data_IF_925876921267
#
_entry.id   IF_925876921267
#
_cell.length_a   1.000
_cell.length_b   1.000
_cell.length_c   1.000
_cell.angle_alpha   90.00
_cell.angle_beta   90.00
_cell.angle_gamma   90.00
#
_symmetry.space_group_name_H-M   'P 1'
#
loop_
_entity.id
_entity.type
_entity.pdbx_description
1 polymer ?
#
# COMPACT_ATOMS: atom_id res chain seq x y z
N UNK A 1 -0.17 17.58 13.56
CA UNK A 1 0.86 16.64 13.71
C UNK A 1 1.56 15.80 12.25
N UNK A 2 1.23 16.26 10.94
CA UNK A 2 2.29 16.02 9.59
C UNK A 2 3.39 16.24 9.62
N UNK A 3 3.11 18.03 10.20
CA UNK A 3 4.81 18.38 9.95
C UNK A 3 6.66 17.61 11.14
N UNK A 4 5.03 17.31 12.31
CA UNK A 4 6.08 16.36 13.26
C UNK A 4 6.64 15.14 12.61
N UNK A 5 5.48 14.54 11.73
CA UNK A 5 6.01 13.11 11.05
C UNK A 5 6.73 13.49 9.84
N UNK A 6 7.01 14.24 9.65
CA UNK A 6 8.07 14.77 8.65
C UNK A 6 9.17 15.20 8.83
N UNK A 7 9.53 16.29 10.10
CA UNK A 7 10.67 16.97 10.68
C UNK A 7 11.27 16.08 11.26
N UNK A 8 10.46 14.83 11.96
CA UNK A 8 10.65 14.05 13.29
C UNK A 8 10.76 12.42 12.76
N UNK A 9 10.34 12.10 11.71
CA UNK A 9 9.68 10.97 11.59
C UNK A 9 9.77 9.46 12.63
N UNK A 10 8.91 8.54 12.43
CA UNK A 10 9.33 7.43 13.71
C UNK A 10 10.09 6.28 13.06
N UNK A 11 10.62 5.74 13.26
CA UNK A 11 10.79 4.29 12.63
C UNK A 11 11.39 4.29 11.44
N UNK A 12 11.99 5.55 11.32
CA UNK A 12 13.08 5.36 9.93
C UNK A 12 14.44 4.99 10.28
N UNK A 13 14.70 4.30 8.99
CA UNK A 13 16.15 3.36 9.04
C UNK A 13 17.04 4.09 8.27
N UNK A 14 17.85 4.64 8.23
CA UNK A 14 19.17 5.36 7.69
C UNK A 14 19.40 4.53 6.85
N UNK A 15 20.34 3.63 7.51
CA UNK A 15 21.25 2.41 7.01
C UNK A 15 20.51 0.78 6.52
N UNK A 16 21.30 0.21 6.15
CA UNK A 16 20.74 -1.13 5.60
C UNK A 16 20.85 -1.49 6.72
N UNK A 17 19.55 -1.97 7.50
CA UNK A 17 19.70 -3.51 8.31
C UNK A 17 20.73 -4.53 8.24
N UNK A 18 21.11 -5.17 9.03
CA UNK A 18 21.67 -6.37 9.20
C UNK A 18 21.00 -7.75 8.79
N UNK A 19 20.21 -8.43 7.82
CA UNK A 19 19.22 -9.45 7.02
C UNK A 19 18.71 -10.48 8.35
N UNK A 20 19.74 -10.75 9.04
CA UNK A 20 19.33 -11.77 10.47
C UNK A 20 18.20 -10.67 11.52
N UNK A 21 18.24 -10.02 11.44
CA UNK A 21 17.40 -8.38 12.57
C UNK A 21 15.82 -8.62 12.25
N UNK A 22 15.58 -8.83 11.12
CA UNK A 22 14.38 -8.29 10.50
C UNK A 22 13.53 -9.75 9.69
N UNK A 23 12.53 -9.94 10.05
CA UNK A 23 11.57 -11.32 9.58
C UNK A 23 11.44 -11.38 8.13
N UNK A 24 10.81 -10.36 7.61
CA UNK A 24 10.23 -9.68 6.41
C UNK A 24 10.62 -8.53 5.78
N UNK A 25 10.81 -8.57 4.33
CA UNK A 25 11.17 -7.36 4.18
C UNK A 25 10.82 -6.87 2.85
N UNK A 26 10.35 -5.13 2.30
CA UNK A 26 9.80 -5.34 1.01
C UNK A 26 10.03 -3.75 0.52
N UNK A 27 9.98 -4.22 -0.69
CA UNK A 27 10.34 -2.93 -1.87
C UNK A 27 9.63 -2.55 -2.43
N UNK A 28 8.49 -1.29 -2.73
CA UNK A 28 7.93 -0.95 -3.64
C UNK A 28 8.21 0.84 -4.80
N UNK A 29 7.72 0.55 -5.61
CA UNK A 29 8.25 1.94 -5.99
C UNK A 29 9.45 1.54 -7.36
N UNK A 30 9.68 2.23 -7.97
CA UNK A 30 10.77 2.82 -8.84
C UNK A 30 11.56 4.10 -9.07
N UNK A 31 12.92 3.74 -8.92
CA UNK A 31 13.60 5.57 -9.06
C UNK A 31 13.31 6.21 -9.88
N UNK A 32 12.93 5.69 -11.34
CA UNK A 32 12.65 6.05 -12.25
C UNK A 32 10.87 7.47 -11.96
N UNK A 33 10.06 7.03 -11.01
CA UNK A 33 8.87 7.53 -10.81
C UNK A 33 9.49 8.80 -9.45
N UNK A 34 10.76 8.86 -8.66
CA UNK A 34 10.95 9.15 -7.76
C UNK A 34 10.36 8.93 -6.78
N UNK A 35 9.38 7.94 -6.47
CA UNK A 35 9.05 7.31 -5.37
C UNK A 35 9.48 5.98 -5.30
N UNK A 36 10.52 5.79 -4.32
CA UNK A 36 10.47 4.08 -3.60
C UNK A 36 10.58 3.91 -2.13
N UNK A 37 10.14 3.01 -1.79
CA UNK A 37 9.86 2.71 -0.37
C UNK A 37 10.49 1.11 -0.10
N UNK A 38 11.26 1.29 1.11
CA UNK A 38 11.70 0.13 1.52
C UNK A 38 10.96 0.13 3.06
N UNK A 39 10.92 -1.55 3.50
CA UNK A 39 10.35 -1.75 4.78
C UNK A 39 10.88 -3.08 5.13
N UNK A 40 10.88 -3.00 6.77
CA UNK A 40 11.54 -4.31 7.24
C UNK A 40 10.54 -4.00 8.15
N UNK A 41 10.42 -5.50 8.59
CA UNK A 41 9.39 -6.08 9.85
C UNK A 41 9.70 -6.96 10.68
N UNK A 42 9.50 -7.11 12.04
CA UNK A 42 9.73 -8.04 12.65
C UNK A 42 8.11 -8.82 13.33
N UNK A 43 8.33 -9.71 13.45
CA UNK A 43 6.80 -10.75 13.39
C UNK A 43 7.16 -11.73 14.55
N UNK A 44 6.20 -11.62 15.78
CA UNK A 44 5.76 -12.40 16.75
C UNK A 44 5.00 -13.53 16.25
N UNK A 45 5.45 -14.52 15.38
CA UNK A 45 5.16 -15.57 15.42
C UNK A 45 4.29 -16.73 15.93
N UNK A 46 4.55 -16.62 16.99
CA UNK A 46 3.29 -17.28 18.18
C UNK A 46 1.93 -16.30 18.45
N UNK A 47 2.00 -14.78 18.26
CA UNK A 47 1.14 -13.91 18.13
C UNK A 47 0.46 -13.95 16.66
N UNK A 48 1.08 -14.07 15.93
CA UNK A 48 0.44 -13.47 14.38
C UNK A 48 0.85 -12.31 14.32
N UNK A 49 1.95 -10.92 14.88
CA UNK A 49 1.48 -9.60 15.39
C UNK A 49 2.81 -9.08 14.62
N UNK A 50 3.11 -8.00 14.12
CA UNK A 50 4.30 -7.30 13.40
C UNK A 50 4.38 -6.34 14.61
N UNK A 51 5.66 -6.82 15.58
CA UNK A 51 6.36 -5.89 16.51
C UNK A 51 7.15 -4.70 16.52
N UNK A 52 7.86 -5.06 14.76
CA UNK A 52 8.47 -3.52 14.88
C UNK A 52 8.35 -3.52 12.88
N UNK A 53 7.97 -1.93 12.35
CA UNK A 53 8.07 -1.47 11.12
C UNK A 53 9.35 -0.47 11.29
N UNK A 54 10.70 -1.01 10.58
CA UNK A 54 11.24 0.22 10.12
C UNK A 54 10.76 0.39 8.56
N UNK A 55 11.52 1.33 8.16
CA UNK A 55 10.93 1.61 6.65
C UNK A 55 11.93 3.16 6.55
N UNK A 56 12.34 2.87 5.38
CA UNK A 56 13.13 4.34 4.67
C UNK A 56 12.65 4.45 3.30
N UNK A 57 12.52 5.59 2.92
CA UNK A 57 11.79 5.67 1.40
C UNK A 57 12.53 7.02 0.98
N UNK A 58 12.42 7.14 -0.58
CA UNK A 58 12.69 8.38 -1.47
C UNK A 58 11.38 9.06 -1.88
N UNK A 59 11.02 9.93 -1.52
CA UNK A 59 9.84 10.34 -2.13
C UNK A 59 9.15 11.57 -1.54
N UNK A 60 8.01 12.39 -1.48
CA UNK A 60 7.43 13.40 -1.24
C UNK A 60 6.98 13.49 0.30
N UNK A 61 7.17 14.69 0.81
CA UNK A 61 7.06 14.94 2.07
C UNK A 61 5.74 14.51 2.41
N UNK A 62 4.91 14.14 1.89
CA UNK A 62 3.47 13.30 2.43
C UNK A 62 3.58 11.58 2.60
N UNK A 63 4.50 11.26 1.57
CA UNK A 63 4.69 9.65 1.94
C UNK A 63 5.51 9.70 3.08
N UNK A 64 6.69 10.45 3.01
CA UNK A 64 7.33 10.29 4.61
C UNK A 64 6.16 10.72 5.63
N UNK A 65 5.59 11.57 6.04
CA UNK A 65 5.03 11.65 6.94
C UNK A 65 3.55 10.58 7.27
N UNK A 66 3.07 9.87 6.29
CA UNK A 66 2.32 8.63 6.23
C UNK A 66 2.76 7.99 6.97
N UNK A 67 4.00 7.17 5.88
CA UNK A 67 4.37 5.86 6.53
C UNK A 67 5.14 6.22 7.85
N UNK A 68 5.64 7.60 8.40
CA UNK A 68 5.89 7.59 9.67
C UNK A 68 4.69 7.59 10.74
N UNK A 69 3.10 7.91 10.66
CA UNK A 69 2.73 7.77 11.09
C UNK A 69 1.79 6.00 11.04
N UNK A 70 1.96 4.97 9.58
CA UNK A 70 1.34 3.85 9.59
C UNK A 70 2.74 3.42 10.33
N UNK A 71 3.83 3.00 10.40
CA UNK A 71 5.07 2.78 11.78
C UNK A 71 4.52 2.66 12.89
N UNK A 72 3.97 3.74 13.09
CA UNK A 72 3.47 3.95 14.87
C UNK A 72 2.08 3.80 14.89
N UNK A 73 1.58 3.36 14.12
CA UNK A 73 -0.18 2.40 14.45
C UNK A 73 0.29 0.71 14.21
N UNK A 74 0.71 0.77 13.83
CA UNK A 74 1.55 -0.88 13.77
C UNK A 74 2.48 -1.12 14.92
N UNK A 75 3.08 -0.28 15.38
CA UNK A 75 4.01 -1.09 16.48
C UNK A 75 3.51 -0.47 18.20
N UNK A 76 2.58 0.61 18.18
CA UNK A 76 2.20 0.97 18.93
C UNK A 76 1.64 -0.19 20.14
N UNK A 77 1.02 -0.14 21.45
CA UNK A 77 0.55 -1.21 22.19
C UNK A 77 1.32 -2.53 21.69
N UNK A 78 2.81 -2.47 21.38
CA UNK A 78 3.51 -4.04 21.46
C UNK A 78 3.48 -4.13 20.19
N UNK A 79 2.99 -3.93 19.02
CA UNK A 79 2.41 -4.80 18.08
C UNK A 79 0.97 -4.89 17.59
N UNK A 80 0.89 -4.69 16.21
CA UNK A 80 -0.46 -5.55 15.70
C UNK A 80 -0.48 -6.56 14.84
N UNK A 81 -1.62 -7.34 15.09
CA UNK A 81 -1.84 -8.14 14.53
C UNK A 81 -1.57 -8.16 12.84
N UNK A 82 -1.10 -9.20 11.92
CA UNK A 82 -1.19 -8.96 10.44
C UNK A 82 -2.21 -8.58 9.53
N UNK A 83 -3.57 -9.51 10.11
CA UNK A 83 -4.76 -9.24 9.76
C UNK A 83 -5.27 -7.79 9.33
N UNK A 84 -4.74 -6.94 10.95
CA UNK A 84 -5.51 -5.84 11.24
C UNK A 84 -4.71 -4.84 10.78
N UNK A 85 -2.81 -5.19 10.47
CA UNK A 85 -2.40 -4.10 9.73
C UNK A 85 -2.95 -4.04 8.43
N UNK A 86 -3.59 -5.13 7.32
CA UNK A 86 -4.32 -4.97 6.28
C UNK A 86 -4.89 -4.50 5.93
N UNK A 87 -6.01 -4.13 7.08
CA UNK A 87 -7.16 -3.43 7.56
C UNK A 87 -6.67 -2.25 7.23
N UNK A 88 -6.16 -1.05 7.57
CA UNK A 88 -5.38 -0.01 7.88
C UNK A 88 -5.68 1.00 6.52
N UNK A 89 -6.79 1.14 6.26
CA UNK A 89 -7.41 2.21 5.00
C UNK A 89 -6.63 3.30 5.25
N UNK A 90 -6.28 4.53 3.95
CA UNK A 90 -5.70 5.45 3.73
C UNK A 90 -5.95 6.29 4.84
N UNK A 91 -7.31 6.83 5.02
CA UNK A 91 -8.43 7.21 5.65
C UNK A 91 -7.61 7.51 7.49
N UNK A 92 -7.76 6.15 7.48
CA UNK A 92 -6.94 6.06 9.70
C UNK A 92 -5.51 6.72 9.60
N UNK A 93 -4.60 6.77 8.90
CA UNK A 93 -3.76 7.26 8.68
C UNK A 93 -3.34 8.96 8.44
N UNK A 94 -4.59 9.30 7.20
CA UNK A 94 -4.99 11.15 7.42
C UNK A 94 -5.31 11.06 8.50
N UNK A 95 -6.29 10.89 9.41
CA UNK A 95 -7.26 10.91 10.85
C UNK A 95 -6.42 10.86 11.82
N UNK A 96 -5.20 10.32 11.83
CA UNK A 96 -4.49 9.91 13.18
C UNK A 96 -3.46 11.08 12.77
N UNK A 97 -3.24 11.94 11.72
CA UNK A 97 -2.59 12.58 11.17
C UNK A 97 -2.23 14.02 11.58
N UNK A 98 -3.85 14.22 11.45
CA UNK A 98 -4.69 15.43 11.85
C UNK A 98 -5.29 16.11 10.81
N UNK A 99 -5.57 15.43 9.30
CA UNK A 99 -5.73 15.49 8.34
C UNK A 99 -4.95 15.99 7.36
N UNK A 100 -5.26 15.46 5.96
CA UNK A 100 -4.15 15.74 4.66
C UNK A 100 -5.02 15.88 3.50
N UNK A 101 -4.81 16.83 2.69
CA UNK A 101 -5.78 17.24 1.42
C UNK A 101 -6.03 16.21 0.91
N UNK A 102 -7.05 15.75 0.50
CA UNK A 102 -7.64 14.41 -0.06
C UNK A 102 -6.71 14.05 -1.50
N UNK A 103 -5.90 15.51 -2.13
CA UNK A 103 -5.62 15.01 -3.41
C UNK A 103 -4.00 13.84 -3.07
N UNK A 104 -3.93 13.79 -1.17
CA UNK A 104 -2.76 13.09 -1.09
C UNK A 104 -2.92 11.42 -0.88
N UNK A 105 -3.58 10.77 -0.92
CA UNK A 105 -4.09 9.87 -0.93
C UNK A 105 -3.34 8.48 -1.40
N UNK A 106 -2.86 8.77 -2.36
CA UNK A 106 -1.60 8.05 -2.73
C UNK A 106 -0.39 7.90 -2.30
N UNK A 107 0.09 9.06 -1.34
CA UNK A 107 1.13 9.31 -0.33
C UNK A 107 0.70 8.28 0.40
N UNK A 108 -0.49 7.85 1.20
CA UNK A 108 -0.32 6.73 2.23
C UNK A 108 -0.55 5.47 1.36
N UNK A 109 -0.57 5.39 0.18
CA UNK A 109 -0.77 3.54 -0.03
C UNK A 109 0.26 2.97 -0.55
N UNK A 110 1.74 3.72 -1.03
CA UNK A 110 2.75 3.16 -0.68
C UNK A 110 3.23 2.68 0.27
N UNK A 111 2.89 2.79 1.66
CA UNK A 111 2.97 2.37 2.68
C UNK A 111 2.46 1.47 3.08
N UNK A 112 1.37 1.01 2.38
CA UNK A 112 0.13 -0.29 2.63
C UNK A 112 0.64 -1.25 1.83
N UNK A 113 1.42 -0.89 0.36
CA UNK A 113 1.65 -1.64 -0.73
C UNK A 113 3.46 -2.53 -0.11
N UNK A 114 4.57 -1.43 0.98
CA UNK A 114 5.31 -1.97 1.12
C UNK A 114 5.07 -3.37 2.04
N UNK A 115 4.41 -2.88 3.05
CA UNK A 115 3.85 -3.31 4.23
C UNK A 115 3.59 -4.86 4.09
N UNK A 116 2.73 -5.04 2.93
CA UNK A 116 2.12 -6.52 2.29
C UNK A 116 3.09 -6.95 1.79
N UNK A 117 4.15 -6.09 1.06
CA UNK A 117 5.27 -6.77 -0.06
C UNK A 117 6.19 -7.60 1.32
N UNK A 118 6.53 -6.63 2.61
CA UNK A 118 7.46 -7.43 3.40
C UNK A 118 6.69 -8.47 4.50
N UNK A 119 5.22 -8.33 4.62
CA UNK A 119 5.07 -9.86 5.47
C UNK A 119 4.89 -10.72 4.13
N UNK A 120 4.45 -10.29 2.91
CA UNK A 120 4.37 -11.71 2.21
C UNK A 120 5.93 -12.36 1.64
N UNK A 121 6.91 -11.65 1.69
CA UNK A 121 8.24 -11.76 1.81
C UNK A 121 8.66 -12.99 3.25
N UNK A 122 7.83 -12.45 4.14
CA UNK A 122 7.90 -13.57 5.47
C UNK A 122 7.33 -14.53 5.35
N UNK A 123 6.24 -14.51 4.63
CA UNK A 123 5.57 -15.39 4.84
C UNK A 123 6.22 -17.29 3.41
N UNK A 124 6.38 -16.47 2.39
CA UNK A 124 7.75 -17.37 1.90
C UNK A 124 8.40 -17.67 2.40
N UNK A 125 9.03 -17.15 3.49
CA UNK A 125 10.21 -17.61 4.27
C UNK A 125 10.00 -18.53 5.07
N UNK A 126 9.07 -18.53 5.30
CA UNK A 126 7.93 -19.55 6.44
C UNK A 126 7.06 -20.84 5.66
N UNK A 127 7.32 -20.79 4.74
CA UNK A 127 6.43 -21.67 3.59
C UNK A 127 5.25 -21.12 3.93
N UNK A 128 4.43 -20.24 4.21
CA UNK A 128 2.64 -19.70 4.36
C UNK A 128 2.95 -19.70 2.96
N UNK A 129 2.76 -20.21 2.10
CA UNK A 129 2.05 -19.56 0.63
C UNK A 129 0.48 -19.75 0.52
N UNK A 130 -0.19 -20.19 1.19
CA UNK A 130 -1.66 -19.86 1.29
C UNK A 130 -2.19 -17.98 1.82
N UNK A 131 -1.06 -18.04 2.50
CA UNK A 131 -1.34 -16.78 2.88
C UNK A 131 -0.62 -15.30 2.61
N UNK A 132 0.33 -15.60 1.16
CA UNK A 132 0.93 -15.20 0.45
C UNK A 132 -0.45 -13.75 -0.49
N UNK A 133 0.05 -12.34 -0.74
CA UNK A 133 -1.55 -11.46 -1.35
C UNK A 133 -0.76 -10.99 -2.23
N UNK A 134 -1.13 -11.33 -3.80
CA UNK A 134 -0.62 -10.64 -4.70
C UNK A 134 -1.52 -9.76 -5.32
N UNK A 135 -0.96 -8.86 -5.17
CA UNK A 135 -1.74 -7.42 -5.51
C UNK A 135 -1.49 -7.06 -7.42
N UNK A 136 -2.51 -7.07 -8.10
CA UNK A 136 -2.27 -6.41 -9.24
C UNK A 136 -1.58 -7.02 -10.74
N UNK A 137 -1.41 -8.69 -10.65
CA UNK A 137 -0.92 -9.28 -12.13
C UNK A 137 -1.96 -9.52 -12.46
N UNK A 138 -3.03 -9.44 -12.20
CA UNK A 138 -3.99 -10.48 -13.32
C UNK A 138 -3.93 -8.77 -14.85
N UNK A 139 -4.06 -9.59 -15.95
CA UNK A 139 -4.41 -9.16 -16.87
C UNK A 139 -6.10 -9.01 -16.80
N UNK A 140 -6.33 -7.88 -17.42
CA UNK A 140 -7.84 -7.47 -17.39
C UNK A 140 -8.18 -7.60 -18.48
N UNK A 141 -7.34 -6.73 -19.52
CA UNK A 141 -7.49 -6.42 -20.69
C UNK A 141 -6.29 -6.96 -21.12
N UNK A 142 -6.32 -7.78 -22.37
CA UNK A 142 -5.61 -8.69 -23.21
C UNK A 142 -4.58 -7.67 -24.28
N UNK A 143 -6.09 -7.12 -24.98
CA UNK A 143 -5.61 -6.75 -26.48
C UNK A 143 -4.89 -4.93 -25.93
N UNK A 144 -5.05 -4.22 -24.42
CA UNK A 144 -4.44 -3.09 -24.23
C UNK A 144 -3.36 -3.65 -22.89
N UNK A 145 -3.47 -4.70 -22.43
CA UNK A 145 -2.94 -5.43 -21.52
C UNK A 145 -2.73 -4.37 -20.31
N UNK A 146 -3.62 -4.35 -20.12
CA UNK A 146 -3.96 -2.94 -18.73
C UNK A 146 -4.43 -4.43 -17.75
N UNK A 147 -4.05 -4.30 -16.56
CA UNK A 147 -4.04 -5.42 -15.11
C UNK A 147 -5.07 -4.47 -14.33
N UNK A 148 -5.17 -4.86 -13.14
CA UNK A 148 -5.47 -5.35 -12.34
C UNK A 148 -5.07 -3.89 -11.29
N UNK A 149 -3.46 -3.76 -11.38
CA UNK A 149 -2.50 -2.83 -10.79
C UNK A 149 -3.28 -1.81 -11.65
N UNK A 150 -3.15 -1.48 -13.04
CA UNK A 150 -3.52 -0.24 -13.70
C UNK A 150 -4.91 0.50 -12.94
N UNK A 151 -5.80 -0.65 -12.90
CA UNK A 151 -7.19 -0.14 -12.70
C UNK A 151 -7.10 0.72 -11.49
N UNK A 152 -6.64 -0.47 -10.32
CA UNK A 152 -6.14 0.23 -8.82
C UNK A 152 -5.63 1.60 -9.05
N UNK A 153 -4.74 1.69 -9.87
CA UNK A 153 -3.70 3.35 -10.00
C UNK A 153 -4.95 4.28 -10.55
N UNK A 154 -5.39 4.12 -11.85
CA UNK A 154 -6.41 5.20 -12.12
C UNK A 154 -7.51 5.69 -10.91
N UNK A 155 -8.05 4.40 -10.14
CA UNK A 155 -9.25 4.83 -8.93
C UNK A 155 -8.40 5.53 -8.07
N UNK A 156 -6.95 5.28 -7.54
CA UNK A 156 -6.23 6.30 -6.53
C UNK A 156 -5.83 7.41 -7.44
N UNK A 157 -5.83 8.05 -8.25
CA UNK A 157 -5.35 8.81 -9.28
C UNK A 157 -7.31 9.40 -9.19
N UNK A 158 -8.52 9.36 -9.02
CA UNK A 158 -9.93 9.96 -8.88
C UNK A 158 -10.52 9.01 -10.39
N UNK A 159 -10.51 8.25 -10.46
CA UNK A 159 -11.49 7.52 -11.58
C UNK A 159 -12.03 6.77 -11.05
N UNK A 160 -13.49 7.10 -10.76
CA UNK A 160 -14.70 6.52 -10.08
C UNK A 160 -15.81 5.72 -10.78
N UNK A 161 -15.41 5.93 -12.37
CA UNK A 161 -16.21 5.28 -13.45
C UNK A 161 -15.29 4.62 -14.28
N UNK A 162 -16.20 3.54 -14.94
CA UNK A 162 -15.62 2.60 -16.02
C UNK A 162 -15.09 4.49 -17.04
N UNK A 163 -15.68 4.98 -17.68
CA UNK A 163 -15.34 5.52 -18.14
C UNK A 163 -14.11 6.51 -18.10
N UNK A 164 -13.78 7.25 -17.12
CA UNK A 164 -12.54 8.00 -16.47
C UNK A 164 -11.82 6.90 -16.45
N UNK A 165 -12.05 5.33 -15.99
CA UNK A 165 -10.89 4.96 -16.30
C UNK A 165 -10.48 4.10 -17.16
N UNK A 166 -11.37 3.72 -17.97
CA UNK A 166 -10.64 3.84 -19.86
C UNK A 166 -10.76 4.90 -20.27
N UNK A 167 -10.72 6.19 -19.92
CA UNK A 167 -9.74 7.64 -20.73
C UNK A 167 -8.59 7.56 -20.65
N UNK A 168 -8.38 6.93 -18.77
CA UNK A 168 -6.80 6.95 -18.30
C UNK A 168 -5.83 5.35 -18.80
N UNK A 169 -6.56 4.48 -18.48
CA UNK A 169 -6.02 2.97 -19.04
C UNK A 169 -5.97 2.70 -20.40
N UNK A 170 -7.32 3.24 -21.56
CA UNK A 170 -7.79 2.97 -22.48
C UNK A 170 -8.21 1.23 -22.40
N UNK A 171 -8.68 0.62 -21.18
CA UNK A 171 -9.22 -0.73 -20.98
C UNK A 171 -10.72 -0.51 -21.90
N UNK A 172 -10.85 -2.00 -22.05
CA UNK A 172 -12.41 -2.04 -23.04
C UNK A 172 -11.92 -1.82 -24.26
N UNK A 173 -11.26 -1.14 -24.78
CA UNK A 173 -11.00 -0.13 -26.33
C UNK A 173 -11.02 -1.65 -26.66
N UNK A 174 -12.17 -2.32 -27.78
CA UNK A 174 -11.78 -3.15 -28.58
C UNK A 174 -11.45 -4.50 -27.97
N UNK A 175 -12.40 -4.53 -26.71
CA UNK A 175 -12.09 -5.47 -26.09
C UNK A 175 -13.38 -5.12 -24.73
N UNK A 176 -14.81 -5.02 -25.19
CA UNK A 176 -15.44 -4.70 -24.10
C UNK A 176 -16.27 -5.77 -23.02
N UNK A 177 -15.49 -7.01 -23.16
CA UNK A 177 -16.04 -7.90 -21.90
C UNK A 177 -15.50 -8.24 -21.21
N UNK A 178 -14.32 -6.91 -20.71
CA UNK A 178 -13.65 -7.07 -19.50
C UNK A 178 -14.52 -6.09 -18.59
N UNK A 179 -15.45 -4.84 -19.23
CA UNK A 179 -15.68 -3.84 -18.50
C UNK A 179 -16.69 -4.47 -17.17
N UNK A 180 -17.24 -5.46 -16.94
CA UNK A 180 -18.44 -5.86 -16.05
C UNK A 180 -17.14 -6.25 -14.83
N UNK A 181 -15.98 -6.23 -15.14
CA UNK A 181 -15.18 -7.13 -14.21
C UNK A 181 -14.25 -6.07 -13.55
N UNK A 182 -14.26 -4.42 -14.90
CA UNK A 182 -13.51 -2.78 -15.10
C UNK A 182 -14.28 -3.00 -13.53
N UNK A 183 -15.79 -2.75 -13.89
CA UNK A 183 -16.77 -2.63 -12.43
C UNK A 183 -16.50 -2.75 -11.21
N UNK A 184 -16.51 -4.29 -11.13
CA UNK A 184 -16.14 -4.80 -9.85
C UNK A 184 -14.57 -4.35 -8.95
N UNK A 185 -13.90 -4.03 -9.93
CA UNK A 185 -12.41 -3.45 -9.41
C UNK A 185 -12.81 -1.77 -8.96
N UNK A 186 -13.47 -1.09 -10.20
CA UNK A 186 -13.87 0.25 -9.54
C UNK A 186 -14.40 0.12 -7.92
N UNK A 187 -15.21 -0.56 -7.64
CA UNK A 187 -16.26 -0.77 -6.90
C UNK A 187 -15.30 -1.11 -5.81
N UNK A 188 -14.29 -1.95 -5.91
CA UNK A 188 -13.53 -2.96 -4.49
C UNK A 188 -12.52 -1.86 -4.48
N UNK A 189 -11.99 -1.11 -5.02
CA UNK A 189 -10.72 -0.42 -5.15
C UNK A 189 -10.91 1.19 -4.59
N UNK A 190 -12.64 1.28 -4.27
CA UNK A 190 -13.03 2.93 -4.33
C UNK A 190 -13.36 2.67 -2.71
N UNK A 191 -13.91 1.31 -2.33
CA UNK A 191 -14.29 0.88 -0.96
C UNK A 191 -13.22 0.56 -0.45
N UNK A 192 -12.01 -0.07 -0.66
CA UNK A 192 -10.70 -0.09 -0.12
C UNK A 192 -9.95 1.41 0.44
N UNK A 193 -9.81 2.31 -0.75
CA UNK A 193 -9.31 3.47 -0.46
C UNK A 193 -10.10 4.52 -0.30
N UNK A 194 -11.31 5.04 -0.27
CA UNK A 194 -12.31 5.89 -0.15
C UNK A 194 -13.22 5.55 0.83
N UNK A 195 -13.61 4.28 1.21
CA UNK A 195 -14.49 4.01 1.95
C UNK A 195 -15.78 3.62 1.22
N UNK A 196 -16.98 3.09 2.56
CA UNK A 196 -18.37 2.89 1.36
C UNK A 196 -19.00 4.61 0.97
N UNK A 197 -19.77 4.65 0.08
CA UNK A 197 -20.97 5.60 -0.15
C UNK A 197 -21.35 5.84 0.88
N UNK A 198 -21.96 6.84 1.33
CA UNK A 198 -22.66 6.97 2.76
C UNK A 198 -23.68 7.24 2.05
#
# INVERSE_FOLDING_TARGET
MVKSHFFKPRNLLLEDPKKAIYDGEGIVGSPACGDVMRVWVKIDAKKDKITDFKWRTFGCASAIAATSMLSVMITEKGGMKIEDAFKIKPQDIMKRLGGLPDRKIHCSVLGDKALRTAVNSWFKKTEQFDRIIVEGGKIIDPNTKVTEADIEEAVLEGALTVEDVQKKTKVGIGYPECIPQVEQLIRFYREKYFGPDE
#
